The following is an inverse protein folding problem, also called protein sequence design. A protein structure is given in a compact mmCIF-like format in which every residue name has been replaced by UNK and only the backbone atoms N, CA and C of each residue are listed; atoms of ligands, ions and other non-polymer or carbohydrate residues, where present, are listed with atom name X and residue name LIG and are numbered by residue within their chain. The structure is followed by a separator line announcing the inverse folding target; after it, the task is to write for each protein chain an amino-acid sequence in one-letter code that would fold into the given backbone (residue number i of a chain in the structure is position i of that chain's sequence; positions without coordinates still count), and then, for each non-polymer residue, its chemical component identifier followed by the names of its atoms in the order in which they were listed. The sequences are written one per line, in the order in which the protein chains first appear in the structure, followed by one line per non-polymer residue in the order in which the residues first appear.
data_IF_615202516961
#
_entry.id   IF_615202516961
#
_cell.length_a   1.000
_cell.length_b   1.000
_cell.length_c   1.000
_cell.angle_alpha   90.00
_cell.angle_beta   90.00
_cell.angle_gamma   90.00
#
_symmetry.space_group_name_H-M   'P 1'
#
loop_
_entity.id
_entity.type
_entity.pdbx_description
1 polymer ?
#
# COMPACT_ATOMS: atom_id res chain seq x y z
N UNK A 1 -15.05 15.81 -8.83
CA UNK A 1 -16.01 14.38 -8.95
C UNK A 1 -14.80 13.52 -8.66
N UNK A 2 -15.20 12.63 -7.98
CA UNK A 2 -14.20 11.43 -7.65
C UNK A 2 -15.22 10.35 -8.32
N UNK A 3 -14.59 9.61 -9.62
CA UNK A 3 -15.13 8.81 -10.24
C UNK A 3 -15.02 7.34 -9.98
N UNK A 4 -15.65 6.20 -9.77
CA UNK A 4 -15.74 4.87 -8.91
C UNK A 4 -15.01 4.19 -9.69
N UNK A 5 -14.19 3.42 -10.34
CA UNK A 5 -13.50 2.84 -10.52
C UNK A 5 -13.16 1.23 -10.00
N UNK A 6 -13.58 -0.01 -10.94
CA UNK A 6 -13.62 -1.17 -10.19
C UNK A 6 -11.81 -1.59 -10.61
N UNK A 7 -11.42 -2.24 -9.84
CA UNK A 7 -9.99 -3.13 -10.28
C UNK A 7 -9.87 -3.92 -11.37
N UNK A 8 -10.66 -3.87 -12.07
CA UNK A 8 -10.35 -4.64 -13.28
C UNK A 8 -10.70 -3.54 -14.53
N UNK A 9 -10.51 -2.26 -14.21
CA UNK A 9 -11.29 -1.12 -15.05
C UNK A 9 -9.72 -1.36 -16.02
N UNK A 10 -9.39 -0.70 -17.23
CA UNK A 10 -8.35 -0.59 -18.02
C UNK A 10 -7.21 0.36 -17.85
N UNK A 11 -7.82 1.33 -16.28
CA UNK A 11 -6.69 2.12 -16.21
C UNK A 11 -5.86 1.65 -14.91
N UNK A 12 -6.46 0.62 -14.12
CA UNK A 12 -5.90 0.31 -13.22
C UNK A 12 -4.71 -0.57 -13.82
N UNK A 13 -3.47 -0.47 -13.11
CA UNK A 13 -2.54 -1.54 -13.86
C UNK A 13 -2.27 -2.33 -12.19
N UNK A 14 -2.49 -3.89 -12.18
CA UNK A 14 -2.44 -4.44 -11.08
C UNK A 14 -1.12 -5.19 -10.80
N UNK A 15 -0.31 -5.23 -10.37
CA UNK A 15 1.07 -5.76 -10.26
C UNK A 15 1.38 -7.18 -8.94
N UNK A 16 1.89 -8.02 -9.45
CA UNK A 16 1.93 -8.97 -8.50
C UNK A 16 2.66 -8.70 -7.05
N UNK A 17 2.22 -9.23 -5.86
CA UNK A 17 2.93 -9.25 -5.00
C UNK A 17 3.16 -10.08 -3.78
N UNK A 18 4.17 -10.41 -3.15
CA UNK A 18 4.30 -11.29 -2.27
C UNK A 18 3.95 -11.06 -1.11
N UNK A 19 3.13 -11.84 0.07
CA UNK A 19 3.06 -11.89 1.55
C UNK A 19 4.64 -12.54 2.40
N UNK A 20 5.27 -11.84 2.59
CA UNK A 20 6.61 -12.37 3.17
C UNK A 20 6.31 -12.17 4.83
N UNK A 21 7.02 -12.48 5.67
CA UNK A 21 7.27 -12.65 6.69
C UNK A 21 8.45 -11.61 7.46
N UNK A 22 8.69 -10.54 7.99
CA UNK A 22 9.57 -9.57 8.36
C UNK A 22 9.54 -9.42 9.40
N UNK A 23 10.68 -9.80 10.37
CA UNK A 23 11.13 -9.72 11.85
C UNK A 23 10.09 -10.60 12.64
N UNK A 24 9.19 -9.90 13.78
CA UNK A 24 8.67 -10.66 14.43
C UNK A 24 7.34 -12.02 13.77
N UNK A 25 7.16 -12.92 14.54
CA UNK A 25 6.45 -13.72 14.35
C UNK A 25 5.13 -13.16 13.46
N UNK A 26 4.66 -12.11 14.05
CA UNK A 26 3.00 -11.29 13.36
C UNK A 26 2.99 -10.70 12.30
N UNK A 27 4.44 -9.89 11.80
CA UNK A 27 4.43 -8.56 11.09
C UNK A 27 4.87 -9.49 9.48
N UNK A 28 4.03 -8.79 8.56
CA UNK A 28 3.72 -9.07 7.81
C UNK A 28 5.20 -7.73 6.54
N UNK A 29 5.39 -8.40 5.12
CA UNK A 29 6.01 -7.88 4.35
C UNK A 29 5.72 -8.04 3.31
N UNK A 30 4.47 -6.81 2.17
CA UNK A 30 4.23 -6.75 1.20
C UNK A 30 4.88 -6.85 0.59
N UNK A 31 5.82 -7.82 -0.56
CA UNK A 31 6.82 -7.60 -1.55
C UNK A 31 5.97 -7.60 -3.09
N UNK A 32 6.23 -6.23 -3.35
CA UNK A 32 5.81 -5.93 -4.91
C UNK A 32 6.72 -6.73 -5.91
N UNK A 33 6.42 -7.52 -6.63
CA UNK A 33 7.19 -7.88 -7.93
C UNK A 33 8.41 -6.76 -8.86
N UNK A 34 7.75 -5.72 -8.87
CA UNK A 34 7.83 -4.77 -9.81
C UNK A 34 8.28 -3.54 -9.51
N UNK A 35 8.61 -2.49 -9.99
CA UNK A 35 9.04 -0.87 -9.40
C UNK A 35 7.69 -0.11 -9.60
N UNK A 36 7.40 0.57 -8.17
CA UNK A 36 6.89 1.84 -7.92
C UNK A 36 7.00 2.86 -8.82
N UNK A 37 6.52 3.77 -8.96
CA UNK A 37 6.37 4.99 -9.14
C UNK A 37 6.62 5.95 -8.23
N UNK A 38 7.39 5.64 -6.98
CA UNK A 38 7.84 6.17 -5.69
C UNK A 38 9.13 5.72 -4.91
N UNK A 39 9.78 6.16 -4.32
CA UNK A 39 11.53 6.36 -3.27
C UNK A 39 10.86 5.64 -2.09
N UNK A 40 12.09 4.95 -1.80
CA UNK A 40 12.10 4.50 0.03
C UNK A 40 12.23 6.31 0.83
N UNK A 41 11.02 5.91 1.74
CA UNK A 41 10.65 7.17 2.46
C UNK A 41 9.40 7.53 2.41
N UNK A 42 8.86 7.82 0.98
CA UNK A 42 7.62 8.09 0.80
C UNK A 42 6.44 7.25 1.46
N UNK A 43 5.82 8.48 1.31
CA UNK A 43 4.26 7.44 2.22
C UNK A 43 3.04 7.76 0.90
N UNK A 44 2.36 6.82 1.15
CA UNK A 44 1.68 6.19 0.06
C UNK A 44 0.18 6.18 0.96
N UNK A 45 -1.02 6.28 -0.11
CA UNK A 45 -2.33 5.73 0.21
C UNK A 45 -2.75 4.23 -0.47
N UNK A 46 -2.96 3.30 1.06
CA UNK A 46 -2.96 2.10 0.71
C UNK A 46 -4.44 1.71 0.66
N UNK A 47 -5.07 0.80 -0.20
CA UNK A 47 -6.71 0.93 0.13
C UNK A 47 -6.88 -0.91 0.76
N UNK A 48 -7.10 -0.73 1.75
CA UNK A 48 -7.22 -2.09 2.19
C UNK A 48 -9.30 -2.30 2.75
N UNK A 49 -9.82 -3.42 2.23
CA UNK A 49 -11.03 -3.53 2.91
C UNK A 49 -12.24 -2.21 2.72
N UNK A 50 -11.87 -1.41 1.38
CA UNK A 50 -12.52 -0.27 1.16
C UNK A 50 -12.11 0.83 2.05
N UNK A 51 -11.35 1.03 2.79
CA UNK A 51 -10.31 1.87 4.11
C UNK A 51 -9.28 2.19 3.78
N UNK A 52 -8.85 3.37 3.27
CA UNK A 52 -7.47 4.03 3.47
C UNK A 52 -6.82 4.49 4.45
N UNK A 53 -5.48 3.78 4.25
CA UNK A 53 -4.67 3.88 5.52
C UNK A 53 -3.19 4.50 4.86
N UNK A 54 -2.41 5.05 5.44
CA UNK A 54 -1.19 5.51 5.60
C UNK A 54 -0.05 4.21 5.29
N UNK A 55 0.99 4.23 4.33
CA UNK A 55 1.62 3.15 4.71
C UNK A 55 3.17 3.70 3.62
N UNK A 56 4.13 4.01 4.69
CA UNK A 56 5.74 3.84 4.26
C UNK A 56 6.11 3.22 2.95
N UNK A 57 6.83 3.86 2.47
CA UNK A 57 7.75 2.71 1.39
C UNK A 57 8.62 2.56 2.19
N UNK A 58 9.20 1.25 2.07
CA UNK A 58 10.52 0.61 2.42
C UNK A 58 10.81 -0.10 1.27
N UNK A 59 12.06 -0.47 1.09
CA UNK A 59 12.66 -1.46 0.42
C UNK A 59 13.42 -2.74 1.35
N UNK A 60 13.02 -4.53 0.18
CA UNK A 60 13.53 -5.38 0.62
C UNK A 60 14.98 -5.31 0.42
N UNK A 61 15.60 -6.13 1.51
CA UNK A 61 17.05 -6.20 1.13
C UNK A 61 17.31 -6.49 -0.65
N UNK A 62 16.54 -7.07 -1.48
CA UNK A 62 17.03 -7.41 -2.98
C UNK A 62 16.23 -6.00 -3.67
N UNK A 63 16.14 -4.80 -3.24
CA UNK A 63 16.27 -3.98 -3.56
C UNK A 63 14.35 -3.62 -4.35
N UNK A 64 13.54 -4.36 -3.60
CA UNK A 64 11.96 -4.63 -4.24
C UNK A 64 11.19 -3.44 -3.02
N UNK A 65 10.27 -2.39 -3.79
CA UNK A 65 9.41 -2.13 -2.74
C UNK A 65 8.75 -2.86 -1.53
N UNK A 66 8.81 -2.35 -0.77
CA UNK A 66 7.90 -3.04 0.64
C UNK A 66 6.79 -1.82 1.30
N UNK A 67 5.85 -3.07 1.59
CA UNK A 67 4.68 -2.35 2.57
C UNK A 67 4.59 -3.17 4.07
N UNK A 68 5.08 -2.90 5.24
CA UNK A 68 5.00 -3.65 6.27
C UNK A 68 4.12 -2.72 7.22
N UNK A 69 3.48 -1.55 6.80
CA UNK A 69 3.10 -1.22 8.07
C UNK A 69 1.84 -0.28 7.42
N UNK A 70 0.95 -0.15 8.13
CA UNK A 70 -0.25 0.27 7.36
C UNK A 70 -1.24 1.12 8.70
N UNK A 71 -1.30 2.45 8.44
CA UNK A 71 -2.48 3.22 9.77
C UNK A 71 -2.77 4.18 9.34
N UNK A 72 -3.89 4.62 9.67
CA UNK A 72 -4.68 5.88 9.23
C UNK A 72 -4.18 7.54 9.14
N UNK A 73 -3.50 7.16 10.73
CA UNK A 73 -2.83 8.75 10.99
C UNK A 73 -1.01 8.75 10.60
N UNK A 74 -0.62 9.29 9.26
CA UNK A 74 0.38 9.78 8.42
C UNK A 74 1.67 9.51 9.79
N UNK A 75 1.35 9.84 11.10
CA UNK A 75 2.67 10.11 11.95
C UNK A 75 2.82 8.64 12.69
N UNK A 76 1.56 8.12 12.85
CA UNK A 76 1.76 6.56 13.62
C UNK A 76 2.61 5.75 12.22
N UNK A 77 1.91 6.25 11.07
CA UNK A 77 2.91 4.83 9.89
C UNK A 77 3.79 5.24 10.00
N UNK A 78 4.65 6.23 9.99
CA UNK A 78 5.95 6.76 9.69
C UNK A 78 6.91 6.31 10.94
N UNK A 79 6.03 6.12 12.08
CA UNK A 79 6.91 5.63 13.28
C UNK A 79 6.21 4.71 14.39
N UNK A 80 6.01 3.80 13.79
CA UNK A 80 4.80 3.00 14.78
C UNK A 80 5.13 3.25 16.39
N UNK A 81 5.84 2.64 16.70
CA UNK A 81 6.13 2.74 18.11
C UNK A 81 5.03 1.33 19.27
N UNK A 82 4.73 0.81 18.13
CA UNK A 82 3.94 -0.43 18.51
C UNK A 82 2.28 -0.13 18.44
N UNK A 83 2.50 0.78 17.57
CA UNK A 83 0.77 1.27 17.11
C UNK A 83 0.33 0.18 16.51
N UNK A 84 -1.22 0.04 16.29
CA UNK A 84 -2.06 -0.65 15.24
C UNK A 84 -1.69 -0.78 13.69
N UNK A 85 -1.51 -2.43 13.68
CA UNK A 85 -1.12 -2.17 11.98
C UNK A 85 -1.79 -2.48 11.05
N UNK A 86 -2.77 -2.20 10.61
CA UNK A 86 -4.06 -2.40 10.11
C UNK A 86 -3.93 -3.25 8.53
N UNK A 87 -2.55 -3.70 7.97
CA UNK A 87 -1.91 -4.71 7.36
C UNK A 87 -1.89 -5.93 7.80
N UNK A 88 -1.42 -5.91 9.44
CA UNK A 88 -1.17 -6.97 9.94
C UNK A 88 -2.34 -7.81 10.06
N UNK A 89 -3.50 -6.63 10.86
CA UNK A 89 -5.12 -6.82 10.78
C UNK A 89 -5.91 -7.55 9.24
N UNK A 90 -5.44 -7.14 8.45
CA UNK A 90 -5.87 -7.47 7.11
C UNK A 90 -5.19 -9.00 6.76
N UNK A 91 -4.25 -8.82 7.12
CA UNK A 91 -3.60 -10.63 6.68
C UNK A 91 -4.29 -11.57 7.72
N UNK A 92 -4.56 -11.21 8.99
CA UNK A 92 -4.91 -11.33 9.97
C UNK A 92 -6.62 -12.20 9.37
N UNK A 93 -7.31 -10.96 9.32
CA UNK A 93 -8.65 -11.24 8.95
C UNK A 93 -8.79 -12.24 7.76
N UNK A 94 -7.99 -12.14 7.26
CA UNK A 94 -8.32 -13.27 5.97
C UNK A 94 -7.22 -14.32 5.57
N UNK A 95 -7.36 -14.90 6.29
CA UNK A 95 -6.00 -16.08 6.81
C UNK A 95 -5.12 -15.93 5.83
N UNK A 96 -4.19 -15.15 5.81
CA UNK A 96 -3.16 -14.88 4.44
C UNK A 96 -2.13 -16.00 4.59
N UNK A 97 -2.11 -17.01 3.97
CA UNK A 97 -0.94 -17.40 4.73
C UNK A 97 0.90 -16.70 3.80
N UNK A 98 1.72 -16.78 4.56
CA UNK A 98 3.10 -16.34 4.48
C UNK A 98 3.63 -16.79 2.96
N UNK A 99 4.36 -16.40 2.01
CA UNK A 99 4.80 -17.11 0.79
C UNK A 99 3.18 -16.77 -0.52
N UNK A 100 2.09 -16.46 0.39
CA UNK A 100 0.93 -16.43 -1.12
C UNK A 100 1.33 -15.24 -1.89
N UNK A 101 0.61 -15.21 -2.75
CA UNK A 101 0.26 -13.93 -3.95
C UNK A 101 -0.67 -13.13 -3.67
N UNK A 102 -0.33 -11.93 -3.35
CA UNK A 102 -1.41 -10.98 -3.48
C UNK A 102 -1.01 -9.98 -4.49
N UNK A 103 -2.46 -9.14 -5.00
CA UNK A 103 -2.45 -8.08 -6.26
C UNK A 103 -2.35 -6.67 -5.37
N UNK A 104 -1.42 -5.94 -6.20
CA UNK A 104 -1.29 -4.65 -6.07
C UNK A 104 -1.96 -3.49 -6.88
N UNK A 105 -2.80 -2.90 -6.98
CA UNK A 105 -3.61 -2.43 -7.75
C UNK A 105 -3.08 -0.51 -8.11
N UNK A 106 -2.05 -0.27 -9.18
CA UNK A 106 -2.53 0.86 -8.96
C UNK A 106 -3.32 2.07 -9.45
N UNK A 107 -3.73 2.50 -8.55
CA UNK A 107 -5.05 3.47 -8.59
C UNK A 107 -4.71 5.01 -8.93
N UNK A 108 -3.55 5.43 -8.81
CA UNK A 108 -2.77 6.49 -9.09
C UNK A 108 -1.19 6.28 -8.91
N UNK A 109 -1.20 6.66 -10.03
CA UNK A 109 0.70 5.74 -9.48
C UNK A 109 1.25 7.16 -8.73
N UNK A 110 2.44 6.85 -7.52
CA UNK A 110 3.33 7.24 -6.80
C UNK A 110 2.18 8.46 -5.87
N UNK A 111 1.32 7.80 -5.41
CA UNK A 111 0.01 8.27 -4.51
C UNK A 111 -0.94 7.32 -4.16
N UNK A 112 -1.79 5.90 -4.94
CA UNK A 112 -2.29 5.52 -4.32
C UNK A 112 -2.69 4.15 -4.65
N UNK A 113 -2.85 3.27 -4.09
CA UNK A 113 -2.31 1.54 -4.67
C UNK A 113 -3.59 1.35 -3.76
N UNK A 114 -4.16 -0.12 -3.95
CA UNK A 114 -4.97 -0.94 -3.68
C UNK A 114 -4.42 -2.04 -3.39
N UNK A 115 -4.42 -2.62 -1.96
CA UNK A 115 -3.96 -4.29 -2.08
C UNK A 115 -5.66 -4.93 -1.67
N UNK A 116 -5.12 -6.33 -2.65
CA UNK A 116 -5.97 -7.37 -2.61
C UNK A 116 -5.27 -8.30 -2.57
N UNK A 117 -6.11 -9.66 -1.62
CA UNK A 117 -6.13 -10.89 -1.38
C UNK A 117 -6.10 -12.20 -3.05
N UNK A 118 -5.60 -13.48 -2.84
CA UNK A 118 -5.81 -13.68 -4.32
C UNK A 118 -7.35 -13.86 -4.33
N UNK A 119 -8.10 -13.46 -5.51
CA UNK A 119 -9.47 -13.75 -6.25
C UNK A 119 -10.23 -12.82 -5.43
N UNK A 120 -10.15 -11.66 -4.93
CA UNK A 120 -10.67 -11.06 -4.51
C UNK A 120 -10.72 -9.63 -5.18
N UNK A 121 -11.89 -9.21 -5.30
CA UNK A 121 -12.27 -7.50 -5.99
C UNK A 121 -12.00 -6.66 -5.24
N UNK A 122 -11.75 -5.41 -5.63
CA UNK A 122 -12.35 -4.46 -5.36
C UNK A 122 -12.48 -2.76 -5.92
N UNK A 123 -13.40 -1.65 -4.95
CA UNK A 123 -13.57 -0.56 -6.11
C UNK A 123 -12.77 0.55 -5.46
N UNK A 124 -11.97 1.37 -6.28
CA UNK A 124 -11.57 2.45 -5.93
C UNK A 124 -12.30 3.86 -6.33
N UNK A 125 -12.51 4.54 -5.12
CA UNK A 125 -12.48 6.35 -5.71
C UNK A 125 -11.56 6.56 -5.99
N UNK A 126 -11.51 6.83 -7.49
CA UNK A 126 -10.51 7.41 -8.08
C UNK A 126 -10.47 8.79 -8.31
N UNK A 127 -10.04 9.61 -9.14
CA UNK A 127 -10.04 10.86 -9.39
C UNK A 127 -9.17 11.50 -9.08
N UNK A 128 -8.14 12.00 -10.03
CA UNK A 128 -6.41 13.18 -9.98
C UNK A 128 -7.56 14.12 -8.81
N UNK A 129 -6.76 14.19 -7.83
CA UNK A 129 -6.59 16.02 -7.34
C UNK A 129 -5.86 16.52 -8.46
N UNK A 130 -6.33 17.48 -9.02
CA UNK A 130 -6.13 18.60 -9.87
C UNK A 130 -4.73 19.24 -9.26
N UNK A 131 -3.65 18.10 -9.70
CA UNK A 131 -2.34 18.74 -9.88
C UNK A 131 -1.97 19.40 -8.54
N UNK A 132 -2.26 19.26 -7.04
CA UNK A 132 -1.98 20.30 -6.15
C UNK A 132 -1.57 19.32 -5.04
N UNK A 133 -1.12 18.01 -5.40
CA UNK A 133 -1.05 17.42 -4.23
C UNK A 133 0.53 16.22 -3.97
N UNK A 134 0.43 16.92 -6.06
CA UNK A 134 2.36 16.05 -6.21
C UNK A 134 3.02 16.97 -5.62
N UNK A 135 2.66 18.33 -5.02
CA UNK A 135 3.76 19.50 -4.62
C UNK A 135 4.41 18.86 -2.88
N UNK A 136 3.39 18.72 -2.09
CA UNK A 136 3.85 17.99 -0.90
C UNK A 136 5.07 17.20 -0.40
N UNK A 137 6.00 16.54 -1.51
CA UNK A 137 6.60 15.77 -1.02
C UNK A 137 8.06 16.55 -0.68
N UNK A 138 7.86 17.61 -0.52
CA UNK A 138 9.08 19.02 -0.28
C UNK A 138 8.50 19.58 1.39
N UNK A 139 8.79 18.78 2.45
CA UNK A 139 9.15 20.16 3.75
C UNK A 139 8.93 18.81 4.79
N UNK A 140 9.66 18.50 4.92
CA UNK A 140 10.57 18.66 6.41
C UNK A 140 12.08 17.91 6.54
N UNK A 141 13.29 18.89 6.11
CA UNK A 141 14.14 19.28 6.83
C UNK A 141 14.76 21.25 6.68
N UNK A 142 14.51 21.84 7.93
CA UNK A 142 15.23 23.23 7.95
C UNK A 142 15.32 23.04 9.51
#
# INVERSE_FOLDING_TARGET
MSERVTHDHPTIETLKATLHRHGGTTQPEIRVAEELDVETGDLVRVVLDDSEYRVPIEESPDGKPVFRHANSSPRLARNPHGAENALAEWVEHRELSFGRSVSVDIVEPGFKYGLRGPGESAVYTGGKPSDSLAGIAKNLDS
#
